data_IF_912802206244
#
_entry.id   IF_912802206244
#
_cell.length_a   1.000
_cell.length_b   1.000
_cell.length_c   1.000
_cell.angle_alpha   90.00
_cell.angle_beta   90.00
_cell.angle_gamma   90.00
#
_symmetry.space_group_name_H-M   'P 1'
#
loop_
_entity.id
_entity.type
_entity.pdbx_description
1 polymer ?
#
# COMPACT_ATOMS: atom_id res chain seq x y z
N UNK A 1 -15.48 4.01 14.57
CA UNK A 1 -15.33 2.63 14.42
C UNK A 1 -14.50 1.74 14.70
N UNK A 2 -14.54 0.97 15.80
CA UNK A 2 -13.42 -0.05 16.86
C UNK A 2 -12.68 -0.73 15.78
N UNK A 3 -11.95 -1.03 14.55
CA UNK A 3 -11.59 -1.98 14.00
C UNK A 3 -11.19 -3.59 14.88
N UNK A 4 -12.34 -4.16 14.95
CA UNK A 4 -11.93 -5.67 16.05
C UNK A 4 -11.20 -6.85 15.30
N UNK A 5 -11.07 -6.00 14.17
CA UNK A 5 -10.29 -7.20 13.15
C UNK A 5 -9.35 -6.57 12.15
N UNK A 6 -7.77 -6.48 12.13
CA UNK A 6 -6.84 -5.47 11.11
C UNK A 6 -6.98 -6.09 9.73
N UNK A 7 -7.79 -7.29 9.54
CA UNK A 7 -7.88 -7.38 8.28
C UNK A 7 -8.87 -6.93 7.27
N UNK A 8 -8.38 -6.34 6.47
CA UNK A 8 -9.15 -4.94 5.53
C UNK A 8 -10.18 -6.00 4.23
N UNK A 9 -10.73 -5.80 4.06
CA UNK A 9 -12.32 -6.90 3.01
C UNK A 9 -12.03 -6.07 1.75
N UNK A 10 -10.91 -5.56 1.10
CA UNK A 10 -10.40 -4.35 0.30
C UNK A 10 -11.21 -5.01 -0.92
N UNK A 11 -11.77 -6.11 -1.25
CA UNK A 11 -12.25 -6.63 -2.52
C UNK A 11 -13.34 -6.04 -2.39
N UNK A 12 -14.04 -6.70 -1.44
CA UNK A 12 -15.69 -6.72 -0.91
C UNK A 12 -16.00 -4.96 -1.02
N UNK A 13 -15.12 -4.36 -0.08
CA UNK A 13 -15.05 -2.62 -0.09
C UNK A 13 -15.15 -2.04 -1.64
N UNK A 14 -14.59 -2.41 -2.79
CA UNK A 14 -14.55 -1.74 -4.04
C UNK A 14 -15.39 -2.61 -5.03
N UNK A 15 -15.85 -3.92 -4.99
CA UNK A 15 -16.94 -3.80 -5.15
C UNK A 15 -18.37 -3.60 -5.16
N UNK A 16 -18.30 -3.53 -3.55
CA UNK A 16 -19.73 -3.17 -3.18
C UNK A 16 -20.13 -1.67 -2.50
N UNK A 17 -19.05 -1.34 -1.96
CA UNK A 17 -19.22 -0.13 -1.51
C UNK A 17 -18.91 1.11 -2.40
N UNK A 18 -18.09 1.29 -2.66
CA UNK A 18 -17.82 1.81 -4.30
C UNK A 18 -18.42 2.53 -4.78
N UNK A 19 -19.40 1.25 -5.61
CA UNK A 19 -20.20 1.88 -6.66
C UNK A 19 -21.44 2.29 -5.55
N UNK A 20 -21.81 2.29 -4.35
CA UNK A 20 -22.84 2.76 -3.51
C UNK A 20 -21.97 4.42 -3.27
N UNK A 21 -21.25 4.85 -3.47
CA UNK A 21 -20.53 6.12 -3.37
C UNK A 21 -20.52 6.95 -4.06
N UNK A 22 -19.93 6.36 -5.82
CA UNK A 22 -19.88 7.02 -6.70
C UNK A 22 -20.35 6.01 -7.70
N UNK A 23 -21.53 6.43 -7.80
CA UNK A 23 -22.66 5.45 -8.71
C UNK A 23 -21.81 5.22 -10.72
N UNK A 24 -20.73 6.31 -11.00
CA UNK A 24 -19.87 6.22 -11.82
C UNK A 24 -18.45 5.02 -11.68
N UNK A 25 -18.29 4.99 -10.57
CA UNK A 25 -17.11 3.94 -10.44
C UNK A 25 -17.30 2.05 -10.75
N UNK A 26 -16.11 1.87 -11.07
CA UNK A 26 -16.07 0.34 -12.30
C UNK A 26 -14.95 -0.26 -11.82
N UNK A 27 -15.08 -1.61 -11.47
CA UNK A 27 -13.87 -2.30 -10.84
C UNK A 27 -13.96 -3.33 -12.32
N UNK A 28 -12.92 -2.92 -13.13
CA UNK A 28 -12.66 -4.40 -14.42
C UNK A 28 -11.92 -5.08 -14.44
N UNK A 29 -11.82 -6.52 -15.11
CA UNK A 29 -10.69 -7.35 -15.02
C UNK A 29 -9.93 -7.26 -16.47
N UNK A 30 -9.18 -7.13 -17.04
CA UNK A 30 -8.21 -7.09 -18.42
C UNK A 30 -7.58 -7.99 -18.01
N UNK A 31 -6.99 -8.77 -19.47
CA UNK A 31 -6.56 -10.04 -19.87
C UNK A 31 -4.70 -9.83 -19.66
N UNK A 32 -4.24 -10.58 -19.44
CA UNK A 32 -2.47 -10.54 -19.20
C UNK A 32 -1.80 -9.99 -20.31
N UNK A 33 -2.39 -10.19 -21.84
CA UNK A 33 -2.24 -9.83 -22.92
C UNK A 33 -2.79 -7.80 -23.03
N UNK A 34 -3.17 -7.97 -22.70
CA UNK A 34 -3.88 -6.78 -22.95
C UNK A 34 -3.58 -5.38 -22.08
N UNK A 35 -2.90 -6.25 -20.52
CA UNK A 35 -2.58 -5.55 -19.71
C UNK A 35 -0.93 -5.61 -19.34
N UNK A 36 -0.81 -6.44 -19.57
CA UNK A 36 1.22 -6.68 -20.23
C UNK A 36 1.81 -6.48 -18.65
N UNK A 37 2.79 -6.14 -18.75
CA UNK A 37 3.19 -5.94 -17.16
C UNK A 37 2.76 -5.09 -15.82
N UNK A 38 1.31 -4.45 -15.96
CA UNK A 38 0.54 -3.93 -15.41
C UNK A 38 -0.23 -4.90 -14.78
N UNK A 39 0.12 -5.01 -13.41
CA UNK A 39 -0.87 -5.61 -12.69
C UNK A 39 -1.97 -4.82 -12.12
N UNK A 40 -2.39 -3.42 -11.94
CA UNK A 40 -3.74 -2.88 -11.68
C UNK A 40 -3.04 -1.52 -12.87
N UNK A 41 -4.38 -0.83 -12.87
CA UNK A 41 -4.57 0.12 -13.38
C UNK A 41 -5.75 1.95 -13.24
N UNK A 42 -5.51 2.40 -12.50
CA UNK A 42 -6.13 4.05 -12.58
C UNK A 42 -6.51 4.59 -13.61
N UNK A 43 -7.81 4.57 -13.68
CA UNK A 43 -8.84 5.48 -15.12
C UNK A 43 -9.37 6.47 -14.13
N UNK A 44 -8.66 7.85 -13.92
CA UNK A 44 -9.40 8.65 -13.46
C UNK A 44 -10.45 9.26 -13.97
N UNK A 45 -10.40 9.64 -15.17
CA UNK A 45 -11.53 10.01 -16.01
C UNK A 45 -12.53 9.39 -16.71
N UNK A 46 -12.43 7.95 -16.30
CA UNK A 46 -13.41 6.93 -16.47
C UNK A 46 -13.96 6.16 -15.15
N UNK A 47 -13.57 6.87 -13.91
CA UNK A 47 -13.94 6.31 -12.60
C UNK A 47 -13.39 4.75 -12.71
N UNK A 48 -12.72 4.63 -13.41
CA UNK A 48 -11.99 2.95 -13.58
C UNK A 48 -11.52 2.57 -12.41
N UNK A 49 -10.84 1.41 -11.64
CA UNK A 49 -9.63 0.71 -11.63
C UNK A 49 -10.07 -0.70 -12.42
N UNK A 50 -8.71 -0.90 -12.72
CA UNK A 50 -8.94 -2.32 -13.87
C UNK A 50 -7.60 -3.32 -13.54
N UNK A 51 -7.87 -4.19 -13.02
CA UNK A 51 -7.11 -5.10 -12.45
C UNK A 51 -6.42 -6.48 -13.50
N UNK A 52 -5.41 -6.52 -13.50
CA UNK A 52 -5.51 -8.15 -14.27
C UNK A 52 -5.68 -9.13 -13.82
N UNK A 53 -6.01 -9.88 -14.25
CA UNK A 53 -6.60 -10.93 -14.08
C UNK A 53 -5.98 -12.02 -13.17
N UNK A 54 -5.11 -12.28 -13.34
CA UNK A 54 -4.50 -12.90 -12.12
C UNK A 54 -4.07 -12.49 -10.70
N UNK A 55 -4.07 -10.97 -10.94
CA UNK A 55 -4.04 -10.08 -9.77
C UNK A 55 -5.84 -10.37 -8.98
N UNK A 56 -6.84 -10.29 -9.89
CA UNK A 56 -7.99 -10.17 -9.44
C UNK A 56 -8.34 -11.39 -8.84
N UNK A 57 -7.76 -12.73 -8.91
CA UNK A 57 -8.27 -13.78 -8.48
C UNK A 57 -6.85 -14.02 -7.28
N UNK A 58 -6.10 -13.26 -7.39
CA UNK A 58 -5.04 -13.47 -6.42
C UNK A 58 -5.69 -12.29 -4.94
N UNK A 59 -6.24 -11.30 -5.56
CA UNK A 59 -6.93 -10.96 -4.54
C UNK A 59 -8.37 -11.68 -3.67
N UNK A 60 -8.82 -12.20 -4.43
CA UNK A 60 -9.89 -13.05 -4.10
C UNK A 60 -9.62 -14.53 -2.91
N UNK A 61 -8.39 -14.82 -3.29
CA UNK A 61 -7.53 -15.66 -3.02
C UNK A 61 -6.60 -15.42 -1.74
N UNK A 62 -6.71 -13.69 -1.17
CA UNK A 62 -6.02 -13.05 -0.05
C UNK A 62 -4.36 -13.23 -0.36
N UNK A 63 -3.85 -13.08 -1.66
CA UNK A 63 -2.61 -13.38 -1.58
C UNK A 63 -2.09 -11.42 -1.52
N UNK A 64 -1.41 -11.68 -0.29
CA UNK A 64 -0.86 -10.22 0.33
C UNK A 64 -0.52 -9.28 -0.72
N UNK A 65 0.63 -9.76 -2.15
CA UNK A 65 0.79 -8.96 -2.98
C UNK A 65 -0.64 -8.54 -3.55
N UNK A 66 -0.99 -9.05 -3.96
CA UNK A 66 -1.95 -8.78 -5.08
C UNK A 66 -3.41 -7.39 -4.07
N UNK A 67 -3.31 -7.49 -3.10
CA UNK A 67 -4.20 -6.81 -2.66
C UNK A 67 -3.79 -5.82 -2.03
N UNK A 68 -1.87 -5.61 -1.59
CA UNK A 68 -1.45 -4.46 -2.18
C UNK A 68 -1.63 -3.65 -3.31
N UNK A 69 -1.91 -4.47 -4.31
CA UNK A 69 -1.85 -3.87 -5.37
C UNK A 69 -2.92 -3.08 -5.92
N UNK A 70 -4.13 -3.67 -5.15
CA UNK A 70 -5.60 -3.49 -4.98
C UNK A 70 -5.57 -2.14 -4.24
N UNK A 71 -5.45 -2.46 -3.48
CA UNK A 71 -4.97 -0.83 -2.72
C UNK A 71 -4.03 0.32 -2.85
N UNK A 72 -3.39 -0.20 -3.45
CA UNK A 72 -2.38 0.86 -4.79
C UNK A 72 -2.85 1.57 -5.04
N UNK A 73 -4.36 1.12 -6.29
CA UNK A 73 -5.34 1.44 -7.09
C UNK A 73 -6.10 2.13 -6.56
N UNK A 74 -6.84 2.02 -5.42
CA UNK A 74 -7.48 2.64 -4.66
C UNK A 74 -7.25 4.15 -4.19
N UNK A 75 -5.31 3.48 -3.88
CA UNK A 75 -5.02 5.23 -3.33
C UNK A 75 -4.62 6.44 -4.52
N UNK A 76 -4.80 5.68 -5.58
CA UNK A 76 -4.93 6.63 -6.76
C UNK A 76 -6.15 7.13 -7.26
N UNK A 77 -7.20 6.48 -6.76
CA UNK A 77 -8.66 6.62 -7.43
C UNK A 77 -9.00 8.21 -6.25
N UNK A 78 -8.60 7.71 -4.74
CA UNK A 78 -9.01 8.38 -3.96
C UNK A 78 -8.17 9.68 -3.79
N UNK A 79 -6.83 9.90 -3.89
CA UNK A 79 -6.11 10.69 -4.03
C UNK A 79 -5.82 11.90 -4.93
N UNK A 80 -5.94 11.08 -5.92
CA UNK A 80 -5.22 11.71 -7.38
C UNK A 80 -7.15 11.93 -8.00
N UNK A 81 -8.07 11.53 -7.95
CA UNK A 81 -9.21 12.21 -8.39
C UNK A 81 -9.60 13.81 -9.04
N UNK A 82 -8.66 14.05 -7.83
CA UNK A 82 -8.89 15.69 -8.33
C UNK A 82 -8.20 16.48 -9.58
N UNK A 83 -8.54 17.18 -10.87
CA UNK A 83 -7.88 17.97 -11.84
C UNK A 83 -6.61 18.75 -11.59
N UNK A 84 -7.10 19.06 -10.08
CA UNK A 84 -5.97 19.94 -9.69
C UNK A 84 -4.25 19.41 -9.52
N UNK A 85 -5.00 18.48 -8.55
CA UNK A 85 -3.67 17.47 -8.57
C UNK A 85 -2.16 16.84 -9.77
N UNK A 86 -2.99 16.48 -10.89
CA UNK A 86 -3.05 16.08 -11.80
C UNK A 86 -2.08 17.22 -12.67
N UNK A 87 -2.34 18.39 -12.84
CA UNK A 87 -1.40 19.31 -13.17
C UNK A 87 -0.39 19.58 -12.45
N UNK A 88 -0.15 19.28 -11.47
CA UNK A 88 1.16 19.51 -10.47
C UNK A 88 2.15 18.69 -10.60
N UNK A 89 1.45 17.06 -11.07
CA UNK A 89 2.88 16.15 -11.24
C UNK A 89 3.38 16.00 -12.77
N UNK A 90 3.25 16.76 -13.65
CA UNK A 90 3.56 17.35 -15.08
C UNK A 90 4.32 17.43 -15.19
N UNK A 91 5.26 18.20 -14.08
CA UNK A 91 6.35 18.79 -14.31
C UNK A 91 7.86 19.32 -13.57
N UNK A 92 7.85 17.91 -12.85
CA UNK A 92 8.91 17.94 -11.85
C UNK A 92 10.14 16.75 -11.58
N UNK A 93 10.95 16.94 -12.43
CA UNK A 93 12.20 16.61 -11.85
C UNK A 93 12.58 16.57 -10.34
N UNK A 94 12.52 17.24 -9.69
CA UNK A 94 12.33 18.02 -8.27
C UNK A 94 10.90 18.32 -7.13
N UNK A 95 10.39 16.87 -7.57
CA UNK A 95 9.31 16.95 -6.51
C UNK A 95 10.45 15.96 -5.21
N UNK A 96 9.59 16.60 -4.23
CA UNK A 96 10.22 15.25 -2.52
C UNK A 96 9.05 14.23 -3.39
N UNK A 97 9.86 13.00 -2.46
CA UNK A 97 9.09 11.80 -2.74
C UNK A 97 7.70 11.68 -2.22
N UNK A 98 7.36 12.45 -1.16
CA UNK A 98 6.20 12.68 -0.82
C UNK A 98 4.96 13.30 -1.18
N UNK A 99 5.02 13.81 -2.16
CA UNK A 99 5.10 14.47 -3.40
C UNK A 99 4.38 14.16 -4.58
N UNK A 100 4.73 12.66 -4.59
CA UNK A 100 4.75 12.07 -6.35
C UNK A 100 3.73 11.16 -5.67
N UNK A 101 2.62 11.18 -6.78
CA UNK A 101 1.22 9.88 -6.71
C UNK A 101 1.59 8.63 -6.39
N UNK A 102 2.97 8.13 -6.98
CA UNK A 102 3.61 6.67 -6.52
C UNK A 102 3.49 6.36 -5.04
N UNK A 103 4.50 7.42 -4.55
CA UNK A 103 4.68 7.38 -2.98
C UNK A 103 3.08 7.40 -2.44
N UNK A 104 2.65 8.10 -2.59
CA UNK A 104 0.98 8.47 -1.92
C UNK A 104 0.28 7.62 -2.25
N UNK A 105 0.05 6.97 -3.16
CA UNK A 105 -0.59 5.69 -3.84
C UNK A 105 -0.01 4.31 -2.50
N UNK A 106 1.39 4.00 -2.60
CA UNK A 106 1.95 3.05 -1.78
C UNK A 106 1.68 3.26 -0.11
N UNK A 107 1.77 4.48 0.18
CA UNK A 107 1.67 5.28 1.57
C UNK A 107 0.45 4.54 1.88
N UNK A 108 -0.87 4.97 1.23
CA UNK A 108 -1.91 5.05 1.33
C UNK A 108 -2.15 3.59 1.54
N UNK A 109 -1.87 2.80 0.67
CA UNK A 109 -2.25 0.91 0.55
C UNK A 109 -1.30 0.95 1.58
N UNK A 110 -0.50 0.80 2.13
CA UNK A 110 0.25 0.33 3.41
C UNK A 110 -0.53 0.52 4.79
N UNK A 111 -0.73 2.18 4.67
CA UNK A 111 -2.56 2.68 6.14
C UNK A 111 -3.29 1.94 6.11
N UNK A 112 -3.83 1.67 4.84
CA UNK A 112 -5.75 1.44 4.68
C UNK A 112 -4.97 -0.56 5.02
N UNK A 113 -3.95 -1.21 4.76
CA UNK A 113 -4.42 -3.03 4.95
C UNK A 113 -3.36 -2.71 6.24
N UNK A 114 -2.58 -1.90 6.78
CA UNK A 114 -2.06 -2.17 7.99
C UNK A 114 -2.08 -1.02 9.09
N UNK A 115 -3.28 -0.86 9.80
CA UNK A 115 -3.58 0.24 10.61
C UNK A 115 -2.46 0.47 11.70
N UNK A 116 -1.97 1.26 12.15
CA UNK A 116 -0.62 1.62 13.23
C UNK A 116 -1.15 1.26 14.27
N UNK A 117 -2.72 1.21 14.69
CA UNK A 117 -2.97 0.83 15.93
C UNK A 117 -2.72 -0.37 16.32
N UNK A 118 -3.34 -1.21 14.98
CA UNK A 118 -2.31 -3.01 15.41
C UNK A 118 -0.76 -2.58 15.43
N UNK A 119 0.33 -2.39 14.53
CA UNK A 119 1.37 -2.13 14.21
C UNK A 119 1.83 -1.91 15.99
N UNK A 120 1.10 -0.85 16.51
CA UNK A 120 2.06 -0.84 17.57
C UNK A 120 1.58 -1.64 19.05
N UNK A 121 0.70 -2.63 18.50
CA UNK A 121 0.75 -4.20 19.58
C UNK A 121 0.86 -5.35 18.92
N UNK A 122 1.28 -5.29 17.79
CA UNK A 122 2.10 -6.56 17.27
C UNK A 122 3.07 -7.24 17.75
N UNK A 123 3.81 -8.30 17.67
CA UNK A 123 4.71 -9.16 18.50
C UNK A 123 5.93 -9.34 17.29
N UNK A 124 5.33 -9.27 15.89
CA UNK A 124 6.15 -9.71 15.39
C UNK A 124 6.06 -9.33 13.38
N UNK A 125 6.63 -9.07 12.80
CA UNK A 125 6.30 -8.95 11.16
C UNK A 125 5.55 -10.23 10.73
N UNK A 126 5.99 -11.38 11.25
CA UNK A 126 5.04 -12.51 10.70
C UNK A 126 3.63 -12.17 11.55
N UNK A 127 3.40 -11.82 12.41
CA UNK A 127 1.76 -11.56 12.78
C UNK A 127 1.60 -10.97 12.13
N UNK A 128 1.51 -9.57 12.04
CA UNK A 128 1.41 -9.00 10.74
C UNK A 128 1.25 -8.94 9.41
N UNK A 129 2.10 -9.66 8.91
CA UNK A 129 1.71 -10.30 7.56
C UNK A 129 0.93 -11.50 7.60
N UNK A 130 0.64 -12.07 8.50
CA UNK A 130 -0.61 -13.23 8.85
C UNK A 130 -2.05 -12.40 9.15
N UNK A 131 -1.84 -11.73 9.89
CA UNK A 131 -3.23 -11.11 10.25
C UNK A 131 -3.91 -9.51 9.46
N UNK A 132 -3.23 -8.91 8.50
CA UNK A 132 -3.61 -8.00 7.59
C UNK A 132 -3.16 -8.31 6.21
N UNK A 133 -2.78 -9.10 6.33
CA UNK A 133 -2.97 -10.58 4.83
C UNK A 133 -2.24 -9.75 4.43
N UNK A 134 -0.90 -9.52 4.75
CA UNK A 134 -0.08 -8.60 3.43
C UNK A 134 1.12 -9.86 3.49
N UNK A 135 2.29 -9.30 2.64
CA UNK A 135 4.01 -9.35 2.55
C UNK A 135 4.28 -9.34 3.61
N UNK A 136 5.01 -10.10 4.38
CA UNK A 136 6.56 -9.88 5.14
C UNK A 136 7.18 -8.52 4.56
N UNK A 137 7.62 -8.43 3.43
CA UNK A 137 8.24 -7.75 2.89
C UNK A 137 7.24 -6.11 3.35
N UNK A 138 6.19 -5.99 2.81
CA UNK A 138 5.39 -5.10 2.98
C UNK A 138 5.24 -4.80 4.53
N UNK A 139 5.19 -5.45 5.17
CA UNK A 139 4.94 -5.47 6.79
C UNK A 139 6.31 -4.32 7.11
N UNK A 140 7.45 -5.46 7.10
CA UNK A 140 8.66 -4.48 7.11
C UNK A 140 8.95 -3.09 6.63
N UNK A 141 8.44 -2.88 5.56
CA UNK A 141 8.17 -2.12 4.94
C UNK A 141 7.45 -0.65 5.06
N UNK A 142 6.09 -0.68 5.67
CA UNK A 142 5.47 -0.31 6.50
C UNK A 142 6.01 0.11 8.07
N UNK A 143 6.24 -0.97 8.52
CA UNK A 143 6.78 -0.69 9.71
C UNK A 143 8.01 0.52 10.07
N UNK A 144 8.76 -0.05 8.86
CA UNK A 144 10.33 0.92 8.83
C UNK A 144 9.90 2.15 8.42
N UNK A 145 8.81 2.63 7.79
CA UNK A 145 8.64 3.82 7.32
C UNK A 145 7.48 4.35 8.24
N UNK A 146 6.44 3.88 9.11
CA UNK A 146 6.05 4.76 10.58
C UNK A 146 7.16 5.03 11.26
N UNK A 147 8.26 4.38 11.82
CA UNK A 147 9.42 4.08 12.68
C UNK A 147 10.44 5.92 12.33
N UNK A 148 10.50 5.50 11.24
CA UNK A 148 11.04 6.57 10.51
C UNK A 148 10.40 7.98 10.96
N UNK A 149 9.25 8.36 10.12
CA UNK A 149 8.26 9.18 10.68
C UNK A 149 7.80 9.39 12.27
N UNK A 150 8.34 8.68 12.93
CA UNK A 150 8.28 8.74 14.51
C UNK A 150 6.83 8.84 15.00
N UNK A 151 6.20 7.94 14.06
CA UNK A 151 5.03 7.17 14.54
C UNK A 151 4.85 6.25 15.19
N UNK A 152 5.94 5.46 15.33
CA UNK A 152 6.28 4.16 16.06
C UNK A 152 7.66 4.38 16.62
N UNK A 153 7.24 4.24 18.07
CA UNK A 153 8.41 4.00 19.05
C UNK A 153 9.55 2.94 19.01
N UNK A 154 11.15 2.90 19.24
CA UNK A 154 11.96 2.52 18.57
C UNK A 154 11.45 0.98 19.42
N UNK A 155 10.60 0.68 20.33
CA UNK A 155 10.70 -0.33 21.61
C UNK A 155 9.89 -1.68 20.15
N UNK A 156 8.77 -1.21 19.70
CA UNK A 156 7.90 -1.66 19.03
C UNK A 156 8.46 -2.44 17.44
N UNK A 157 9.52 -1.53 17.09
CA UNK A 157 10.05 -2.00 16.40
C UNK A 157 11.14 -3.33 16.82
N UNK A 158 11.39 -3.46 17.79
CA UNK A 158 12.60 -4.40 18.23
C UNK A 158 11.31 -5.83 18.67
N UNK A 159 10.88 -5.10 19.03
CA UNK A 159 9.73 -6.49 19.95
C UNK A 159 9.25 -7.02 18.57
N UNK A 160 9.22 -6.21 17.07
CA UNK A 160 8.62 -7.02 15.92
C UNK A 160 9.74 -7.39 15.51
N UNK A 161 11.53 -7.74 15.81
CA UNK A 161 12.17 -8.25 15.23
C UNK A 161 13.20 -7.62 14.16
N UNK A 162 12.88 -6.56 14.15
CA UNK A 162 13.63 -5.29 13.15
C UNK A 162 14.69 -4.71 14.02
N UNK A 163 15.85 -5.29 13.56
CA UNK A 163 17.00 -5.20 13.83
C UNK A 163 17.83 -3.91 13.28
N UNK A 164 18.30 -2.94 13.47
CA UNK A 164 18.60 -1.53 13.36
C UNK A 164 20.14 -2.66 12.41
N UNK A 165 20.33 -2.19 10.98
CA UNK A 165 21.23 -2.16 10.13
C UNK A 165 22.26 -1.30 11.16
N UNK A 166 23.28 -1.34 11.68
CA UNK A 166 24.21 -0.88 12.06
C UNK A 166 24.26 -0.20 10.95
N UNK A 167 24.51 1.42 10.92
CA UNK A 167 25.82 2.01 9.18
C UNK A 167 27.00 1.19 9.43
N UNK A 168 27.34 0.42 8.61
CA UNK A 168 28.96 0.02 8.21
C UNK A 168 29.89 0.88 9.21
N UNK A 169 30.71 0.46 9.91
CA UNK A 169 32.33 0.70 10.33
C UNK A 169 33.13 0.74 8.96
N UNK A 170 33.43 1.30 8.87
CA UNK A 170 34.24 1.53 7.66
C UNK A 170 35.66 1.81 8.50
N UNK A 171 36.11 0.44 9.17
CA UNK A 171 37.29 0.09 9.50
C UNK A 171 38.63 0.99 8.82
N UNK A 172 39.11 1.90 8.84
CA UNK A 172 40.58 2.25 8.39
C UNK A 172 41.34 1.13 9.08
N UNK A 173 42.41 0.99 7.92
CA UNK A 173 43.52 0.00 8.66
C UNK A 173 44.45 1.25 8.55
N UNK A 174 45.43 1.48 9.58
CA UNK A 174 46.36 1.82 9.43
C UNK A 174 47.30 0.89 8.76
N UNK A 175 48.39 1.48 8.00
CA UNK A 175 49.81 1.47 7.32
C UNK A 175 50.55 0.90 8.37
#
# INVERSE_FOLDING_TARGET
LQIREPFFPILEVVEFAFPKLWPEFCLTVGEMAEMGDNHGLTFIDRSEIRLRVDVYHGVEKKKGRDRLTLAHEVGHFLLHNNPGYARAARNSADIPAYRSSEWQANAFAGALLMPIEFLRTATSLREVAEICGVTSDAAETQTRGLARAGLLNNSALTEIGISRKRKGDHGGSPS
#
